data_IF_064443764546
#
_entry.id   IF_064443764546
#
_cell.length_a   1.000
_cell.length_b   1.000
_cell.length_c   1.000
_cell.angle_alpha   90.00
_cell.angle_beta   90.00
_cell.angle_gamma   90.00
#
_symmetry.space_group_name_H-M   'P 1'
#
loop_
_entity.id
_entity.type
_entity.pdbx_description
1 polymer ?
#
# COMPACT_ATOMS: atom_id res chain seq x y z
N UNK A 1 -30.94 -12.23 4.59
CA UNK A 1 -30.65 -11.67 3.62
C UNK A 1 -28.91 -10.94 4.43
N UNK A 2 -28.91 -11.28 5.33
CA UNK A 2 -27.72 -10.07 5.67
C UNK A 2 -26.43 -10.45 6.93
N UNK A 3 -25.80 -11.54 6.26
CA UNK A 3 -24.78 -12.11 7.22
C UNK A 3 -23.70 -12.70 5.84
N UNK A 4 -23.91 -12.81 4.66
CA UNK A 4 -23.11 -13.25 3.63
C UNK A 4 -22.97 -12.46 3.11
N UNK A 5 -23.07 -11.13 3.24
CA UNK A 5 -22.52 -9.92 2.35
C UNK A 5 -21.74 -9.31 3.15
N UNK A 6 -21.38 -9.59 4.24
CA UNK A 6 -20.41 -9.36 5.64
C UNK A 6 -18.99 -9.45 5.42
N UNK A 7 -18.69 -10.46 4.67
CA UNK A 7 -17.14 -11.12 4.36
C UNK A 7 -16.64 -10.68 2.92
N UNK A 8 -17.10 -10.87 2.01
CA UNK A 8 -17.01 -9.92 1.11
C UNK A 8 -16.93 -8.80 0.74
N UNK A 9 -17.82 -7.93 1.72
CA UNK A 9 -17.73 -6.45 1.94
C UNK A 9 -16.44 -6.01 2.22
N UNK A 10 -15.57 -6.76 3.11
CA UNK A 10 -14.15 -5.57 3.68
C UNK A 10 -13.27 -5.45 3.47
N UNK A 11 -13.23 -5.64 1.39
CA UNK A 11 -11.98 -4.85 0.56
C UNK A 11 -12.59 -4.29 -0.35
N UNK A 12 -14.15 -4.39 -0.50
CA UNK A 12 -15.08 -3.65 -1.46
C UNK A 12 -15.89 -2.77 -1.14
N UNK A 13 -16.19 -2.55 0.34
CA UNK A 13 -17.48 -1.79 0.60
C UNK A 13 -16.57 -0.86 1.81
N UNK A 14 -15.18 -0.71 1.33
CA UNK A 14 -14.86 0.81 2.68
C UNK A 14 -14.90 1.83 1.58
N UNK A 15 -15.75 1.92 0.36
CA UNK A 15 -16.24 2.85 -0.09
C UNK A 15 -17.63 2.49 -1.03
N UNK A 16 -18.42 3.20 -1.26
CA UNK A 16 -19.69 2.44 -1.71
C UNK A 16 -19.72 2.65 -3.40
N UNK A 17 -20.65 1.98 -3.90
CA UNK A 17 -21.01 1.38 -5.63
C UNK A 17 -21.75 2.06 -6.05
N UNK A 18 -21.53 2.79 -7.25
CA UNK A 18 -22.38 2.54 -8.65
C UNK A 18 -21.28 1.64 -9.95
N UNK A 19 -21.89 1.05 -10.71
CA UNK A 19 -22.66 0.29 -10.72
C UNK A 19 -22.56 -0.94 -11.47
N UNK A 20 -23.11 -2.25 -11.60
CA UNK A 20 -23.40 -3.30 -11.85
C UNK A 20 -22.60 -3.40 -13.15
N UNK A 21 -22.13 -2.58 -14.09
CA UNK A 21 -21.32 -2.71 -15.50
C UNK A 21 -20.12 -3.28 -15.01
N UNK A 22 -19.00 -2.44 -14.03
CA UNK A 22 -18.29 -2.69 -13.81
C UNK A 22 -17.61 -3.91 -13.64
N UNK A 23 -18.21 -4.98 -13.27
CA UNK A 23 -17.97 -6.55 -13.39
C UNK A 23 -17.38 -7.59 -14.20
N UNK A 24 -18.42 -6.78 -15.43
CA UNK A 24 -17.62 -6.93 -16.70
C UNK A 24 -16.26 -6.55 -17.25
N UNK A 25 -16.21 -5.22 -17.04
CA UNK A 25 -14.81 -4.87 -16.92
C UNK A 25 -13.60 -5.25 -16.68
N UNK A 26 -13.85 -5.80 -14.98
CA UNK A 26 -13.28 -6.38 -14.00
C UNK A 26 -12.30 -7.49 -14.78
N UNK A 27 -12.89 -8.46 -15.67
CA UNK A 27 -12.05 -9.36 -16.30
C UNK A 27 -10.82 -9.51 -16.93
N UNK A 28 -10.57 -8.38 -17.01
CA UNK A 28 -8.94 -7.60 -17.35
C UNK A 28 -8.21 -7.60 -15.65
N UNK A 29 -7.39 -8.52 -15.56
CA UNK A 29 -7.04 -8.87 -14.37
C UNK A 29 -6.13 -7.75 -13.51
N UNK A 30 -6.21 -6.52 -13.82
CA UNK A 30 -4.75 -5.59 -13.23
C UNK A 30 -5.60 -4.02 -13.43
N UNK A 31 -6.21 -3.93 -13.73
CA UNK A 31 -7.18 -2.52 -13.15
C UNK A 31 -7.80 -2.81 -11.60
N UNK A 32 -7.46 -3.85 -11.08
CA UNK A 32 -8.02 -4.26 -9.91
C UNK A 32 -6.62 -3.93 -8.89
N UNK A 33 -5.77 -4.00 -9.42
CA UNK A 33 -4.43 -3.70 -8.84
C UNK A 33 -3.82 -2.55 -8.66
N UNK A 34 -4.06 -1.50 -9.83
CA UNK A 34 -4.16 0.14 -9.71
C UNK A 34 -5.05 0.26 -8.76
N UNK A 35 -6.39 -0.05 -8.75
CA UNK A 35 -7.21 0.40 -7.85
C UNK A 35 -7.16 -0.24 -6.15
N UNK A 36 -6.42 -1.15 -6.25
CA UNK A 36 -5.54 -1.49 -5.00
C UNK A 36 -4.78 -0.77 -4.38
N UNK A 37 -3.50 -0.43 -5.13
CA UNK A 37 -2.91 0.67 -4.78
C UNK A 37 -3.61 1.98 -4.12
N UNK A 38 -4.32 2.59 -4.81
CA UNK A 38 -5.17 3.51 -4.58
C UNK A 38 -6.28 3.55 -3.36
N UNK A 39 -6.35 2.46 -3.70
CA UNK A 39 -7.28 1.93 -2.63
C UNK A 39 -7.07 1.79 -0.95
N UNK A 40 -5.12 1.19 -0.68
CA UNK A 40 -4.55 0.90 0.34
C UNK A 40 -3.78 2.48 0.51
N UNK A 41 -3.64 3.70 -0.63
CA UNK A 41 -3.04 4.29 -0.21
C UNK A 41 -4.34 5.07 0.24
N UNK A 42 -5.49 5.09 -0.04
CA UNK A 42 -6.46 6.31 -0.12
C UNK A 42 -6.92 5.91 1.27
N UNK A 43 -6.95 4.74 1.88
CA UNK A 43 -7.16 4.42 3.34
C UNK A 43 -6.06 5.11 4.10
N UNK A 44 -4.77 4.96 3.75
CA UNK A 44 -3.79 5.73 4.46
C UNK A 44 -3.87 7.52 4.22
N UNK A 45 -4.41 7.54 3.31
CA UNK A 45 -4.73 9.26 2.88
C UNK A 45 -5.79 9.68 2.87
N UNK A 46 -6.89 9.33 3.68
CA UNK A 46 -7.89 9.49 4.27
C UNK A 46 -7.57 10.21 5.55
N UNK A 47 -8.77 11.56 5.78
CA UNK A 47 -8.54 12.67 6.80
C UNK A 47 -7.77 12.43 8.13
N UNK A 48 -7.93 11.31 8.65
CA UNK A 48 -6.79 10.63 10.08
C UNK A 48 -5.56 10.89 10.31
N UNK A 49 -5.04 10.73 9.29
CA UNK A 49 -3.36 11.21 9.55
C UNK A 49 -3.16 12.97 9.58
N UNK A 50 -2.92 13.38 10.63
CA UNK A 50 -3.17 14.64 11.05
C UNK A 50 -1.65 15.30 9.66
N UNK A 51 -1.94 16.70 10.11
CA UNK A 51 -0.94 17.71 8.57
C UNK A 51 0.61 17.06 8.97
N UNK A 52 0.66 16.51 10.04
CA UNK A 52 2.29 15.92 9.77
C UNK A 52 2.58 14.75 8.33
N UNK A 53 1.75 14.17 8.37
CA UNK A 53 1.53 13.31 6.84
C UNK A 53 1.43 13.74 5.83
N UNK A 54 1.04 15.37 5.12
CA UNK A 54 0.96 15.98 4.06
C UNK A 54 1.51 15.84 3.20
N UNK A 55 2.91 15.42 3.43
CA UNK A 55 4.38 15.44 2.34
C UNK A 55 4.41 14.15 1.88
N UNK A 56 3.71 13.21 2.72
CA UNK A 56 3.78 11.71 2.41
C UNK A 56 2.46 11.43 1.87
N UNK A 57 1.38 12.10 1.86
CA UNK A 57 0.06 12.22 0.68
C UNK A 57 0.33 12.34 -0.58
N UNK A 58 1.20 13.67 -0.48
CA UNK A 58 1.57 14.16 -2.13
C UNK A 58 2.09 13.46 -2.39
N UNK A 59 3.22 12.90 -1.89
CA UNK A 59 4.08 11.86 -2.50
C UNK A 59 3.55 10.73 -3.43
N UNK A 60 2.56 10.04 -2.91
CA UNK A 60 1.80 9.06 -3.34
C UNK A 60 1.27 9.84 -4.18
N UNK A 61 0.72 11.07 -3.85
CA UNK A 61 -0.55 10.44 -4.99
C UNK A 61 -0.03 11.53 -6.24
N UNK A 62 1.62 12.11 -6.46
CA UNK A 62 2.09 12.27 -7.40
C UNK A 62 2.55 11.28 -7.77
N UNK A 63 3.08 10.04 -7.42
CA UNK A 63 3.58 8.61 -7.75
C UNK A 63 2.37 7.79 -8.59
N UNK A 64 0.90 8.05 -7.95
CA UNK A 64 -0.37 7.52 -8.52
C UNK A 64 -0.27 8.80 -9.84
N UNK A 65 -0.33 10.14 -9.73
CA UNK A 65 -0.63 10.50 -10.70
C UNK A 65 0.03 10.23 -12.27
N UNK A 66 1.34 9.67 -11.93
CA UNK A 66 2.56 9.77 -12.97
C UNK A 66 1.90 8.31 -13.52
N UNK A 67 1.57 7.38 -13.02
CA UNK A 67 0.99 6.15 -13.69
C UNK A 67 0.05 6.08 -13.71
N UNK A 68 -1.02 6.69 -13.52
CA UNK A 68 -2.13 6.59 -13.82
C UNK A 68 -2.39 7.66 -15.23
N UNK A 69 -1.96 9.03 -15.85
CA UNK A 69 -1.52 9.68 -16.90
C UNK A 69 -0.99 8.34 -18.25
N UNK A 70 -0.03 7.40 -17.44
CA UNK A 70 1.03 6.68 -18.53
C UNK A 70 -0.55 5.77 -19.15
N UNK A 71 -1.17 5.36 -18.10
CA UNK A 71 -2.44 3.57 -18.55
C UNK A 71 -3.21 4.62 -19.27
N UNK A 72 -3.86 5.55 -19.23
CA UNK A 72 -4.76 6.46 -19.61
C UNK A 72 -4.46 6.96 -21.27
N UNK A 73 -2.92 6.94 -21.46
CA UNK A 73 -2.74 6.95 -22.52
C UNK A 73 -2.16 5.90 -23.50
N UNK A 74 -2.74 5.16 -23.12
CA UNK A 74 -2.31 3.76 -23.91
C UNK A 74 -3.53 2.68 -22.97
N UNK A 75 -4.62 2.44 -23.17
CA UNK A 75 -5.62 1.79 -22.27
C UNK A 75 -4.99 0.16 -22.62
N UNK A 76 -5.60 0.48 -24.06
CA UNK A 76 -5.84 -0.89 -24.80
C UNK A 76 -4.24 -1.53 -25.27
N UNK A 77 -3.13 -0.90 -24.76
CA UNK A 77 -1.32 -1.44 -24.70
C UNK A 77 -1.54 -1.89 -23.95
N UNK A 78 -2.05 -1.46 -22.41
CA UNK A 78 -1.30 -1.65 -20.98
C UNK A 78 -2.39 -2.60 -19.88
N UNK A 79 -2.25 -3.58 -20.73
CA UNK A 79 -3.37 -4.89 -20.16
C UNK A 79 -2.60 -5.19 -18.64
N UNK A 80 -1.65 -4.89 -18.36
CA UNK A 80 -1.09 -5.70 -17.40
C UNK A 80 0.08 -4.14 -16.74
N UNK A 81 1.02 -4.52 -15.77
CA UNK A 81 1.82 -3.22 -15.24
C UNK A 81 3.11 -3.63 -15.79
N UNK A 82 3.55 -4.69 -16.01
CA UNK A 82 4.75 -4.94 -16.89
C UNK A 82 4.61 -4.32 -18.38
N UNK A 83 3.37 -4.28 -18.86
CA UNK A 83 3.07 -3.89 -20.31
C UNK A 83 3.05 -1.83 -20.03
N UNK A 84 2.83 -1.77 -18.86
CA UNK A 84 3.07 -0.22 -18.59
C UNK A 84 4.71 0.51 -18.84
N UNK A 85 5.40 -0.74 -17.47
CA UNK A 85 6.89 0.03 -17.72
C UNK A 85 7.15 -0.78 -18.57
N UNK A 86 7.23 -1.69 -19.54
CA UNK A 86 7.78 -2.35 -21.07
C UNK A 86 7.45 -0.49 -21.84
N UNK A 87 6.54 -0.02 -21.95
CA UNK A 87 6.15 0.67 -23.21
C UNK A 87 6.91 2.42 -22.63
N UNK A 88 7.22 2.27 -21.18
CA UNK A 88 7.59 3.39 -20.95
C UNK A 88 9.18 3.20 -20.74
N UNK A 89 9.42 2.54 -20.67
CA UNK A 89 11.55 1.79 -20.87
C UNK A 89 11.50 2.20 -22.27
N UNK A 90 10.65 1.55 -23.07
CA UNK A 90 10.29 1.73 -24.89
C UNK A 90 10.28 3.06 -25.04
N UNK A 91 9.23 4.20 -24.70
CA UNK A 91 9.83 5.88 -25.32
C UNK A 91 10.86 6.47 -24.30
N UNK A 92 11.18 5.76 -23.53
CA UNK A 92 12.75 6.57 -23.11
C UNK A 92 13.90 5.58 -22.98
N UNK A 93 13.94 5.12 -24.12
CA UNK A 93 15.20 4.54 -25.08
C UNK A 93 16.11 3.58 -23.66
N UNK A 94 15.19 2.81 -23.06
CA UNK A 94 15.29 1.56 -22.33
C UNK A 94 15.66 2.23 -20.44
N UNK A 95 15.32 3.67 -20.30
CA UNK A 95 15.30 4.29 -19.21
C UNK A 95 14.57 4.24 -18.65
N UNK A 96 14.38 4.91 -16.94
CA UNK A 96 12.74 4.86 -16.25
C UNK A 96 12.50 6.08 -17.04
N UNK A 97 11.13 6.04 -17.33
CA UNK A 97 10.33 7.26 -17.76
C UNK A 97 9.27 7.38 -15.72
N UNK A 98 8.32 8.70 -16.38
CA UNK A 98 7.82 8.89 -15.42
C UNK A 98 7.21 8.00 -14.52
N UNK A 99 6.56 7.19 -15.69
CA UNK A 99 5.57 6.21 -14.79
C UNK A 99 6.44 5.10 -13.91
N UNK A 100 7.47 4.25 -14.65
CA UNK A 100 7.61 3.97 -14.03
C UNK A 100 9.08 3.78 -13.06
N UNK A 101 9.31 5.01 -13.07
CA UNK A 101 9.33 6.11 -11.68
C UNK A 101 8.62 6.05 -10.45
N UNK A 102 7.44 6.57 -10.89
CA UNK A 102 6.19 6.70 -10.19
C UNK A 102 5.97 5.50 -9.22
N UNK A 103 5.72 4.34 -10.18
CA UNK A 103 5.26 2.74 -9.59
C UNK A 103 6.28 2.57 -8.62
N UNK A 104 7.72 3.15 -9.22
CA UNK A 104 9.40 2.44 -8.12
C UNK A 104 8.47 2.43 -6.81
N UNK A 105 8.81 3.87 -6.45
CA UNK A 105 8.21 4.44 -4.69
C UNK A 105 6.93 4.17 -4.64
N UNK A 106 5.69 3.96 -5.35
CA UNK A 106 4.77 3.34 -5.02
C UNK A 106 4.81 1.81 -4.27
N UNK A 107 5.77 1.04 -5.17
CA UNK A 107 6.27 -0.36 -5.01
C UNK A 107 6.83 -0.12 -3.13
N UNK A 108 7.87 0.62 -3.57
CA UNK A 108 8.31 0.65 -2.04
C UNK A 108 7.54 0.74 -0.62
N UNK A 109 6.51 1.98 -0.79
CA UNK A 109 5.52 2.26 -0.29
C UNK A 109 4.46 0.98 0.57
N UNK A 110 4.20 -0.13 -0.75
CA UNK A 110 3.57 -1.56 -0.45
C UNK A 110 4.57 -1.90 0.32
N UNK A 111 5.81 -2.51 -0.24
CA UNK A 111 6.82 -2.82 0.96
C UNK A 111 7.06 -2.53 2.59
N UNK A 112 6.88 -1.35 2.65
CA UNK A 112 6.49 -0.69 4.22
C UNK A 112 5.34 -1.03 4.45
N UNK A 113 4.11 -0.65 3.43
CA UNK A 113 2.96 -0.73 4.34
C UNK A 113 2.51 -2.23 4.74
N UNK A 114 3.04 -3.45 3.87
CA UNK A 114 3.06 -4.80 4.12
C UNK A 114 3.80 -5.20 5.55
N UNK A 115 5.24 -5.09 5.40
CA UNK A 115 5.68 -5.26 6.67
C UNK A 115 5.05 -4.12 8.10
N UNK A 116 4.98 -3.42 7.67
CA UNK A 116 4.06 -2.45 9.08
C UNK A 116 2.90 -3.39 9.87
N UNK A 117 2.31 -3.79 8.74
CA UNK A 117 0.82 -4.29 8.84
C UNK A 117 1.11 -5.73 9.24
N UNK A 118 2.17 -6.27 8.94
CA UNK A 118 2.19 -7.61 9.15
C UNK A 118 2.89 -7.78 10.56
N UNK A 119 3.62 -6.64 11.34
CA UNK A 119 4.08 -6.33 12.64
C UNK A 119 3.17 -5.88 13.63
N UNK A 120 2.07 -5.71 13.18
CA UNK A 120 0.90 -4.80 13.49
C UNK A 120 0.21 -6.27 14.45
N UNK A 121 -0.45 -6.92 13.29
CA UNK A 121 -0.68 -7.65 13.39
C UNK A 121 -0.33 -9.10 14.48
N UNK A 122 1.01 -9.66 13.93
CA UNK A 122 1.55 -9.93 14.75
C UNK A 122 2.09 -9.56 16.05
N UNK A 123 2.56 -8.20 16.53
CA UNK A 123 2.23 -8.09 18.01
C UNK A 123 1.24 -8.03 18.59
N UNK A 124 -0.17 -7.45 18.09
CA UNK A 124 -1.38 -7.61 18.61
C UNK A 124 -1.80 -8.86 18.76
N UNK A 125 -1.56 -10.05 18.35
CA UNK A 125 -2.08 -11.30 18.31
C UNK A 125 -0.87 -12.10 19.46
N UNK A 126 0.21 -11.55 19.10
CA UNK A 126 0.79 -11.97 20.78
C UNK A 126 1.03 -11.62 22.00
N UNK A 127 0.50 -10.36 22.45
CA UNK A 127 0.16 -9.49 23.78
C UNK A 127 -1.12 -10.16 24.17
N UNK A 128 -0.82 -10.20 25.40
CA UNK A 128 -2.37 -10.95 25.95
C UNK A 128 -2.58 -9.67 27.01
N UNK A 129 -2.32 -8.64 27.03
CA UNK A 129 -2.44 -7.50 27.42
C UNK A 129 -2.73 -6.73 26.00
N UNK A 130 -3.85 -6.19 25.49
CA UNK A 130 -3.90 -5.53 24.14
C UNK A 130 -3.55 -4.22 24.20
N UNK A 131 -3.98 -3.56 25.49
CA UNK A 131 -3.65 -2.23 25.72
C UNK A 131 -2.07 -1.25 25.50
N UNK A 132 -1.57 -2.56 25.66
CA UNK A 132 -0.37 -2.48 25.55
C UNK A 132 0.63 -2.13 24.58
N UNK A 133 -0.20 -2.52 23.53
CA UNK A 133 -0.05 -2.38 21.72
C UNK A 133 -0.15 -1.22 21.28
N UNK A 134 -1.20 -0.53 21.61
CA UNK A 134 -1.56 0.96 21.01
C UNK A 134 -0.77 1.99 20.33
N UNK A 135 0.37 1.19 20.96
CA UNK A 135 1.85 2.63 20.80
C UNK A 135 2.26 1.36 19.28
N UNK A 136 1.81 2.64 17.91
CA UNK A 136 2.75 1.47 17.12
C UNK A 136 4.02 2.35 16.03
N UNK A 137 4.78 3.04 17.23
CA UNK A 137 6.11 3.70 16.69
C UNK A 137 7.01 2.84 16.28
N UNK A 138 7.17 1.74 17.57
CA UNK A 138 8.16 0.36 17.11
C UNK A 138 8.11 -0.47 15.89
N UNK A 139 6.42 -0.50 15.68
CA UNK A 139 6.11 -1.14 14.49
C UNK A 139 6.72 -0.42 13.47
N UNK A 140 6.23 0.56 13.34
CA UNK A 140 6.53 2.08 12.15
C UNK A 140 7.82 2.15 11.78
N UNK A 141 9.03 1.85 12.43
CA UNK A 141 9.67 2.07 13.10
C UNK A 141 11.09 0.98 12.39
N UNK A 142 10.23 -0.42 12.63
CA UNK A 142 10.90 -1.75 12.37
C UNK A 142 10.40 -1.91 10.74
N UNK A 143 9.59 -1.25 10.44
CA UNK A 143 8.97 -1.30 9.09
C UNK A 143 10.00 -0.78 8.07
N UNK A 144 10.03 0.53 8.70
CA UNK A 144 10.83 1.65 7.73
C UNK A 144 12.17 1.42 7.64
N UNK A 145 12.92 0.92 8.67
CA UNK A 145 14.36 0.58 8.82
C UNK A 145 14.30 -0.56 7.40
N UNK A 146 13.61 -1.91 7.70
CA UNK A 146 13.63 -2.94 6.70
C UNK A 146 13.26 -3.27 5.17
N UNK A 147 12.47 -1.60 5.31
CA UNK A 147 12.07 -1.38 3.82
C UNK A 147 12.61 0.23 3.16
N UNK A 148 11.80 1.53 3.10
CA UNK A 148 11.85 2.65 2.87
C UNK A 148 13.59 3.03 2.99
N UNK A 149 13.63 2.52 4.41
CA UNK A 149 15.10 3.50 4.73
C UNK A 149 16.80 4.02 4.24
N UNK A 150 16.22 2.68 3.25
CA UNK A 150 17.37 2.14 2.35
C UNK A 150 17.33 3.52 0.81
N UNK A 151 16.16 3.55 0.95
CA UNK A 151 15.93 4.11 -0.52
C UNK A 151 16.20 5.60 -0.44
N UNK A 152 15.87 5.89 0.88
CA UNK A 152 16.38 7.80 1.68
C UNK A 152 16.79 8.47 1.56
N UNK A 153 17.13 9.41 1.13
CA UNK A 153 18.44 10.57 1.45
C UNK A 153 18.65 10.91 2.63
N UNK A 154 19.20 11.87 3.15
CA UNK A 154 19.48 12.58 4.29
C UNK A 154 18.51 13.11 4.39
N UNK A 155 17.19 14.03 3.90
CA UNK A 155 16.47 14.95 4.23
C UNK A 155 15.05 14.34 4.34
N UNK A 156 14.97 13.07 3.92
CA UNK A 156 13.92 12.08 4.12
C UNK A 156 13.79 11.65 4.91
N UNK A 157 15.37 11.38 5.63
CA UNK A 157 15.60 10.35 6.81
C UNK A 157 15.19 11.06 8.00
N UNK A 158 15.73 12.91 7.88
CA UNK A 158 14.98 13.35 8.77
C UNK A 158 14.03 13.89 8.65
N UNK A 159 12.81 14.17 7.93
CA UNK A 159 11.76 14.27 7.51
C UNK A 159 10.73 12.73 8.87
N UNK A 160 10.96 11.41 8.15
CA UNK A 160 10.52 10.45 8.94
C UNK A 160 10.51 10.54 10.31
N UNK A 161 12.14 10.82 11.05
CA UNK A 161 12.38 11.63 12.00
C UNK A 161 11.22 12.20 13.01
N UNK A 162 10.39 13.43 12.17
CA UNK A 162 9.72 14.21 12.34
C UNK A 162 8.38 13.74 12.69
N UNK A 163 7.77 12.93 10.90
CA UNK A 163 6.47 12.33 11.31
C UNK A 163 6.37 11.28 11.85
N UNK A 164 7.40 10.41 12.65
CA UNK A 164 7.18 9.20 13.66
C UNK A 164 6.31 9.91 15.04
N UNK A 165 6.51 11.01 15.15
CA UNK A 165 6.51 11.64 16.27
C UNK A 165 4.64 11.74 16.51
N UNK A 166 3.74 12.15 15.56
CA UNK A 166 3.05 12.22 14.95
C UNK A 166 2.38 10.71 14.45
N UNK A 167 3.13 9.58 14.58
CA UNK A 167 2.33 8.35 14.37
C UNK A 167 1.04 7.72 15.44
N UNK A 168 -0.13 7.74 14.15
CA UNK A 168 -1.19 7.15 14.84
C UNK A 168 -1.26 6.04 16.17
N UNK A 169 -2.31 6.04 16.66
CA UNK A 169 -2.36 4.20 17.48
C UNK A 169 -2.68 3.55 16.77
N UNK A 170 -2.82 2.18 17.18
CA UNK A 170 -3.32 1.32 16.66
C UNK A 170 -4.74 1.17 16.79
N UNK A 171 -5.57 1.59 17.76
CA UNK A 171 -6.71 2.13 18.22
C UNK A 171 -7.23 2.77 16.91
N UNK A 172 -6.52 4.06 16.77
CA UNK A 172 -6.65 5.35 15.80
C UNK A 172 -6.82 4.42 13.99
N UNK A 173 -5.89 3.38 13.89
CA UNK A 173 -5.58 2.43 12.22
C UNK A 173 -6.64 1.90 12.26
N UNK A 174 -6.88 1.13 13.72
CA UNK A 174 -8.41 0.57 12.88
C UNK A 174 -9.64 1.12 13.38
N UNK A 175 -9.70 2.01 13.94
CA UNK A 175 -10.87 2.45 13.99
C UNK A 175 -11.24 3.05 12.96
N UNK A 176 -10.60 3.60 11.72
CA UNK A 176 -10.45 4.31 10.24
C UNK A 176 -10.38 3.39 9.67
N UNK A 177 -9.86 1.48 9.75
CA UNK A 177 -10.65 0.74 8.91
C UNK A 177 -11.99 0.66 8.86
N UNK A 178 -12.76 0.63 10.23
CA UNK A 178 -13.92 -0.07 10.72
C UNK A 178 -14.36 1.04 10.21
N UNK A 179 -14.50 2.48 9.84
CA UNK A 179 -15.08 3.72 9.64
C UNK A 179 -16.05 3.93 10.39
N UNK A 180 -15.31 4.24 11.28
CA UNK A 180 -15.30 4.94 12.80
C UNK A 180 -16.09 4.11 13.74
N UNK A 181 -16.36 2.52 13.54
CA UNK A 181 -16.69 1.81 14.52
C UNK A 181 -15.92 1.42 15.82
N UNK A 182 -16.74 1.03 16.44
CA UNK A 182 -16.06 1.04 17.91
C UNK A 182 -16.15 -0.60 18.46
N UNK A 183 -14.56 -0.85 19.22
CA UNK A 183 -14.96 -2.26 19.71
C UNK A 183 -14.58 -3.78 18.46
N UNK A 184 -14.35 -3.02 17.35
CA UNK A 184 -14.04 -3.84 15.71
C UNK A 184 -12.50 -4.58 15.95
N UNK A 185 -11.59 -4.30 16.72
CA UNK A 185 -10.49 -3.93 17.11
C UNK A 185 -9.76 -5.99 16.44
N UNK A 186 -10.92 -6.76 17.25
CA UNK A 186 -10.20 -8.28 17.06
C UNK A 186 -10.43 -8.04 15.61
N UNK A 187 -11.80 -7.84 15.18
CA UNK A 187 -12.04 -8.16 13.97
C UNK A 187 -11.30 -7.57 12.67
N UNK A 188 -10.92 -6.18 12.84
CA UNK A 188 -10.54 -5.94 11.70
C UNK A 188 -8.53 -6.84 11.64
N UNK A 189 -8.48 -6.67 12.79
CA UNK A 189 -6.78 -7.08 13.21
C UNK A 189 -7.07 -8.85 12.24
N UNK A 190 -8.22 -9.40 12.22
CA UNK A 190 -8.41 -10.93 11.73
C UNK A 190 -8.67 -10.93 10.19
N UNK A 191 -9.42 -9.53 9.71
CA UNK A 191 -9.20 -9.30 8.26
C UNK A 191 -7.69 -8.66 7.95
N UNK A 192 -7.27 -7.71 8.67
CA UNK A 192 -5.44 -7.63 7.89
C UNK A 192 -5.17 -8.78 7.92
N UNK A 193 -4.98 -9.48 8.45
CA UNK A 193 -4.07 -10.79 9.04
C UNK A 193 -4.49 -12.20 7.37
N UNK A 194 -5.86 -11.94 7.52
CA UNK A 194 -6.72 -12.73 6.09
C UNK A 194 -6.07 -12.46 4.63
N UNK A 195 -5.69 -11.27 5.24
CA UNK A 195 -5.13 -10.48 3.38
C UNK A 195 -3.93 -10.15 3.15
N UNK A 196 -3.26 -10.53 4.31
CA UNK A 196 -1.76 -10.28 4.20
C UNK A 196 -0.48 -11.21 3.41
N UNK A 197 -1.57 -12.52 2.86
CA UNK A 197 -0.61 -13.61 1.72
C UNK A 197 -0.78 -12.92 0.67
N UNK A 198 -1.90 -12.47 -0.07
CA UNK A 198 -2.18 -12.02 -1.60
C UNK A 198 -1.52 -10.43 -1.49
N UNK A 199 -1.56 -10.01 -0.32
CA UNK A 199 -0.52 -8.90 -0.08
C UNK A 199 0.89 -9.18 -0.73
N UNK A 200 1.20 -9.89 0.36
CA UNK A 200 2.86 -10.03 -0.28
C UNK A 200 3.02 -10.55 -1.16
N UNK A 201 1.93 -11.97 -1.91
CA UNK A 201 1.98 -12.18 -3.44
C UNK A 201 2.04 -11.05 -4.11
N UNK A 202 0.74 -10.09 -4.48
CA UNK A 202 1.11 -9.01 -5.44
C UNK A 202 2.53 -7.95 -4.84
N UNK A 203 2.47 -8.14 -4.07
CA UNK A 203 3.77 -7.03 -3.89
C UNK A 203 5.09 -7.57 -3.95
N UNK A 204 5.10 -8.70 -3.81
CA UNK A 204 6.56 -9.82 -4.65
C UNK A 204 6.60 -10.13 -5.61
N UNK A 205 5.27 -10.31 -6.63
CA UNK A 205 4.99 -10.22 -7.87
C UNK A 205 5.92 -8.64 -9.27
N UNK A 206 5.45 -7.19 -8.25
CA UNK A 206 5.99 -6.70 -8.69
C UNK A 206 7.25 -6.21 -8.66
N UNK A 207 8.32 -6.45 -7.04
CA UNK A 207 9.49 -6.50 -6.94
C UNK A 207 10.13 -7.46 -7.41
N UNK A 208 9.87 -8.64 -7.70
CA UNK A 208 10.77 -9.91 -8.45
C UNK A 208 10.48 -9.41 -10.18
N UNK A 209 9.90 -8.78 -10.33
CA UNK A 209 9.95 -7.81 -11.62
C UNK A 209 10.55 -6.68 -12.37
N UNK A 210 10.69 -5.76 -10.99
CA UNK A 210 11.81 -4.42 -11.10
C UNK A 210 13.52 -5.33 -10.54
N UNK A 211 13.47 -6.18 -10.05
CA UNK A 211 14.90 -6.65 -9.62
C UNK A 211 15.33 -7.16 -11.04
N UNK A 212 14.09 -8.16 -11.59
CA UNK A 212 14.54 -9.15 -12.76
C UNK A 212 15.13 -7.81 -14.23
N UNK A 213 14.22 -6.73 -14.22
CA UNK A 213 14.70 -5.37 -15.11
C UNK A 213 15.89 -4.71 -14.76
N UNK A 214 16.28 -4.90 -14.02
CA UNK A 214 17.60 -4.29 -12.94
C UNK A 214 17.02 -2.88 -13.15
N UNK A 215 15.81 -2.53 -12.66
CA UNK A 215 15.44 -1.20 -12.11
C UNK A 215 15.34 -0.97 -11.00
N UNK A 216 15.53 -2.10 -9.88
CA UNK A 216 15.49 -1.91 -8.20
C UNK A 216 16.09 -3.08 -8.01
N UNK A 217 17.26 -2.75 -6.56
CA UNK A 217 18.29 -3.67 -6.09
C UNK A 217 17.51 -4.45 -5.52
N UNK A 218 17.64 -5.68 -4.83
CA UNK A 218 17.36 -6.63 -3.92
C UNK A 218 17.49 -6.47 -2.34
N UNK A 219 16.60 -6.48 -1.88
CA UNK A 219 16.26 -6.24 -0.08
C UNK A 219 17.71 -6.85 0.39
N UNK A 220 18.43 -6.42 1.15
CA UNK A 220 19.42 -7.14 1.58
C UNK A 220 19.20 -7.92 3.04
N UNK A 221 18.12 -7.33 3.75
CA UNK A 221 17.39 -7.54 4.96
C UNK A 221 16.23 -9.13 4.81
N UNK A 222 15.69 -8.48 3.65
CA UNK A 222 14.45 -9.85 3.47
C UNK A 222 15.23 -10.79 2.15
N UNK A 223 16.01 -11.73 2.91
CA UNK A 223 16.29 -12.98 2.17
C UNK A 223 15.57 -14.02 2.52
N UNK A 224 15.15 -14.54 1.24
CA UNK A 224 14.30 -15.79 0.95
C UNK A 224 14.84 -17.05 2.54
#
# INVERSE_FOLDING_TARGET
MTFLVYIFYILLYCFPIYSIYIVYILLSHYVAFFFLIEGVFKVAISGFLGTAFIPIKNDISGNVAKVRTKYESGIDKCKYIEDLIEDDLAKNSGKMGSATEGLLWLKRGLEFMLEFLSEMVQVYRSSTDKTKTDNLTDSINKAYNNTLKRHHGFISKQLFKIIILAAPTRSTVLKALAEGGEGMDDICIDHVAAHLDNFRTNVTSIVNYYITKKLDTPNPLLRN
#
